data_IF_160849565343
#
_entry.id   IF_160849565343
#
_cell.length_a   1.000
_cell.length_b   1.000
_cell.length_c   1.000
_cell.angle_alpha   90.00
_cell.angle_beta   90.00
_cell.angle_gamma   90.00
#
_symmetry.space_group_name_H-M   'P 1'
#
loop_
_entity.id
_entity.type
_entity.pdbx_description
1 polymer ?
#
# COMPACT_ATOMS: atom_id res chain seq x y z
N UNK A 1 -21.82 2.88 -36.50
CA UNK A 1 -22.71 2.28 -35.35
C UNK A 1 -23.09 2.78 -34.52
N UNK A 2 -24.43 3.24 -34.62
CA UNK A 2 -25.92 3.77 -34.23
C UNK A 2 -25.72 4.04 -32.64
N UNK A 3 -25.69 4.70 -31.59
CA UNK A 3 -26.29 4.65 -30.65
C UNK A 3 -27.02 5.23 -30.21
N UNK A 4 -28.37 5.56 -30.83
CA UNK A 4 -28.73 6.58 -30.79
C UNK A 4 -30.79 6.26 -29.92
N UNK A 5 -30.40 5.22 -29.18
CA UNK A 5 -31.55 5.10 -28.62
C UNK A 5 -31.11 4.16 -27.13
N UNK A 6 -30.24 4.83 -26.34
CA UNK A 6 -30.39 3.57 -25.14
C UNK A 6 -30.93 4.38 -23.92
N UNK A 7 -31.68 4.23 -23.47
CA UNK A 7 -32.85 4.75 -22.39
C UNK A 7 -31.98 4.11 -21.10
N UNK A 8 -31.61 5.40 -20.88
CA UNK A 8 -30.31 5.88 -19.80
C UNK A 8 -31.87 5.94 -18.36
N UNK A 9 -31.58 4.73 -17.29
CA UNK A 9 -32.58 5.30 -16.13
C UNK A 9 -31.82 4.81 -15.04
N UNK A 10 -31.68 5.48 -14.01
CA UNK A 10 -31.20 5.56 -13.02
C UNK A 10 -32.01 4.71 -12.14
N UNK A 11 -30.77 3.39 -11.83
CA UNK A 11 -31.56 2.21 -10.67
C UNK A 11 -31.40 3.23 -9.45
N UNK A 12 -32.79 2.79 -8.99
CA UNK A 12 -32.81 3.60 -7.47
C UNK A 12 -32.05 1.87 -6.48
N UNK A 13 -31.25 1.91 -6.06
CA UNK A 13 -30.42 1.00 -5.49
C UNK A 13 -28.71 1.29 -4.65
N UNK A 14 -28.87 1.59 -3.52
CA UNK A 14 -26.90 1.46 -3.22
C UNK A 14 -26.18 0.65 -4.03
N UNK A 15 -25.64 0.79 -4.68
CA UNK A 15 -24.57 -0.45 -5.46
C UNK A 15 -23.64 -0.31 -4.39
N UNK A 16 -23.66 -1.08 -3.01
CA UNK A 16 -22.68 -1.04 -1.91
C UNK A 16 -20.90 -1.92 -2.82
N UNK A 17 -20.66 -0.79 -2.93
CA UNK A 17 -19.40 -1.43 -3.86
C UNK A 17 -18.03 -1.26 -2.75
N UNK A 18 -18.42 -2.82 -1.92
CA UNK A 18 -16.96 -3.33 -1.10
C UNK A 18 -15.84 -3.29 -1.78
N UNK A 19 -15.31 -2.54 -1.58
CA UNK A 19 -13.71 -2.59 -2.38
C UNK A 19 -12.70 -3.71 -1.93
N UNK A 20 -13.56 -4.20 -1.21
CA UNK A 20 -12.60 -5.51 -0.15
C UNK A 20 -14.15 -6.47 -0.25
N UNK A 21 -13.24 -8.04 -0.23
CA UNK A 21 -14.56 -9.11 0.10
C UNK A 21 -13.84 -9.80 1.51
N UNK A 22 -12.26 -9.42 1.83
CA UNK A 22 -11.88 -10.40 2.98
C UNK A 22 -10.91 -9.33 3.10
N UNK A 23 -10.52 -9.26 4.59
CA UNK A 23 -8.97 -8.66 5.13
C UNK A 23 -7.91 -9.60 4.19
N UNK A 24 -7.75 -10.27 4.08
CA UNK A 24 -7.15 -10.91 3.10
C UNK A 24 -6.63 -10.65 1.55
N UNK A 25 -8.14 -10.30 0.77
CA UNK A 25 -8.06 -9.34 -0.28
C UNK A 25 -7.32 -8.11 -0.14
N UNK A 26 -7.58 -7.29 1.19
CA UNK A 26 -6.82 -5.98 1.51
C UNK A 26 -5.21 -6.39 1.86
N UNK A 27 -4.70 -7.10 2.21
CA UNK A 27 -3.38 -7.87 2.78
C UNK A 27 -2.29 -7.99 0.69
N UNK A 28 -3.11 -8.96 0.43
CA UNK A 28 -3.05 -8.88 -1.24
C UNK A 28 -2.60 -7.77 -2.04
N UNK A 29 -3.43 -6.95 -2.01
CA UNK A 29 -3.51 -5.70 -3.04
C UNK A 29 -2.50 -5.07 -2.69
N UNK A 30 -2.51 -4.76 -1.04
CA UNK A 30 -1.83 -4.03 -0.76
C UNK A 30 -0.02 -4.91 -0.69
N UNK A 31 0.35 -5.47 -0.94
CA UNK A 31 1.25 -6.17 -1.31
C UNK A 31 1.57 -6.22 -2.88
N UNK A 32 0.91 -6.37 -3.49
CA UNK A 32 0.64 -6.28 -5.07
C UNK A 32 1.41 -4.45 -5.22
N UNK A 33 0.97 -3.65 -4.92
CA UNK A 33 0.96 -2.43 -5.02
C UNK A 33 2.26 -1.99 -4.41
N UNK A 34 3.08 -2.34 -3.24
CA UNK A 34 4.45 -2.90 -2.69
C UNK A 34 5.09 -3.34 -3.83
N UNK A 35 4.80 -4.26 -4.58
CA UNK A 35 5.84 -4.95 -5.68
C UNK A 35 5.78 -4.32 -6.82
N UNK A 36 4.84 -3.78 -7.22
CA UNK A 36 4.47 -2.73 -8.76
C UNK A 36 5.33 -1.31 -7.96
N UNK A 37 5.40 -0.52 -7.04
CA UNK A 37 6.44 0.29 -6.91
C UNK A 37 7.75 -0.15 -6.73
N UNK A 38 8.02 -1.23 -6.17
CA UNK A 38 9.31 -1.92 -6.69
C UNK A 38 10.26 -2.31 -7.94
N UNK A 39 9.06 -2.78 -8.67
CA UNK A 39 9.20 -2.95 -10.04
C UNK A 39 9.75 -1.37 -10.80
N UNK A 40 8.36 -0.65 -10.42
CA UNK A 40 8.32 0.86 -11.05
C UNK A 40 9.68 1.61 -10.66
N UNK A 41 10.28 1.82 -9.76
CA UNK A 41 11.54 1.86 -9.32
C UNK A 41 12.97 1.52 -9.43
N UNK A 42 12.87 0.28 -9.55
CA UNK A 42 14.06 -0.48 -9.73
C UNK A 42 14.84 0.22 -10.78
N UNK A 43 15.97 0.40 -10.40
CA UNK A 43 17.30 1.02 -11.26
C UNK A 43 17.19 2.76 -11.78
N UNK A 44 16.04 3.17 -11.39
CA UNK A 44 15.74 4.49 -10.71
C UNK A 44 15.94 5.16 -9.58
N UNK A 45 15.68 4.14 -8.65
CA UNK A 45 16.39 4.99 -7.15
C UNK A 45 16.68 4.36 -6.49
N UNK A 46 18.28 4.63 -5.47
CA UNK A 46 19.07 3.92 -4.39
C UNK A 46 18.15 3.94 -3.96
N UNK A 47 17.79 2.41 -3.34
CA UNK A 47 17.27 2.31 -1.66
C UNK A 47 18.45 1.18 -0.79
N UNK A 48 18.78 1.50 0.54
CA UNK A 48 19.11 0.57 1.09
C UNK A 48 18.64 0.75 2.31
N UNK A 49 18.55 -0.23 3.31
CA UNK A 49 18.01 -0.88 4.92
C UNK A 49 17.82 0.56 5.52
N UNK A 50 19.06 1.85 5.63
CA UNK A 50 18.99 2.62 6.22
C UNK A 50 18.33 3.68 5.95
N UNK A 51 18.04 4.13 4.57
CA UNK A 51 17.21 4.90 3.51
C UNK A 51 16.00 4.49 4.11
N UNK A 52 15.55 3.15 3.73
CA UNK A 52 14.00 2.52 4.47
C UNK A 52 13.55 2.87 5.73
N UNK A 53 14.99 2.83 6.87
CA UNK A 53 14.55 3.11 8.14
C UNK A 53 14.17 4.54 8.45
N UNK A 54 15.05 5.44 7.71
CA UNK A 54 14.64 6.78 7.75
C UNK A 54 13.61 7.50 6.89
N UNK A 55 13.47 6.63 6.34
CA UNK A 55 12.03 6.84 5.47
C UNK A 55 10.84 6.69 6.30
N UNK A 56 10.78 5.58 7.23
CA UNK A 56 9.83 5.26 7.59
C UNK A 56 9.48 5.73 8.82
N UNK A 57 10.74 6.03 9.86
CA UNK A 57 10.36 7.44 10.92
C UNK A 57 10.34 8.43 10.42
N UNK A 58 10.46 9.16 9.32
CA UNK A 58 10.19 10.42 9.00
C UNK A 58 8.19 10.60 8.76
N UNK A 59 8.21 9.18 8.12
CA UNK A 59 6.72 8.83 7.58
C UNK A 59 5.77 9.14 8.87
N UNK A 60 6.64 8.22 9.95
CA UNK A 60 5.76 8.42 11.29
C UNK A 60 5.38 9.47 12.08
N UNK A 61 6.58 10.66 12.14
CA UNK A 61 6.64 11.85 12.28
C UNK A 61 5.74 12.53 11.33
N UNK A 62 5.64 12.56 10.20
CA UNK A 62 4.66 13.04 9.34
C UNK A 62 3.39 12.90 9.45
N UNK A 63 3.06 11.45 9.49
CA UNK A 63 1.66 11.07 10.13
C UNK A 63 1.25 11.42 11.16
N UNK A 64 2.33 11.63 12.43
CA UNK A 64 1.61 11.54 13.80
C UNK A 64 1.43 13.00 13.57
N UNK A 65 2.15 13.60 13.34
CA UNK A 65 2.29 15.47 13.99
C UNK A 65 1.33 16.10 12.88
N UNK A 66 1.59 15.90 11.25
CA UNK A 66 0.85 16.46 10.33
C UNK A 66 -0.22 16.10 9.93
N UNK A 67 -0.44 14.92 10.19
CA UNK A 67 -2.49 14.56 10.29
C UNK A 67 -2.73 14.46 11.71
N UNK A 68 -2.20 14.90 12.44
CA UNK A 68 -2.74 15.29 13.08
C UNK A 68 -3.40 14.07 14.16
N UNK A 69 -2.54 12.82 13.73
CA UNK A 69 -2.72 11.40 14.78
C UNK A 69 -2.77 11.38 15.89
N UNK A 70 -1.87 12.67 16.38
CA UNK A 70 -1.97 12.56 17.90
C UNK A 70 -3.44 13.06 18.37
N UNK A 71 -4.00 14.01 17.87
CA UNK A 71 -5.29 14.02 18.25
C UNK A 71 -6.31 12.91 18.45
N UNK A 72 -6.39 11.66 17.97
CA UNK A 72 -6.98 10.25 18.24
C UNK A 72 -6.09 9.96 19.11
N UNK A 73 -5.20 9.98 20.17
CA UNK A 73 -4.64 9.29 21.43
C UNK A 73 -3.95 7.90 20.58
N UNK A 74 -4.35 6.87 21.11
CA UNK A 74 -3.91 5.48 21.25
C UNK A 74 -4.57 5.32 19.94
N UNK A 75 -5.83 5.70 19.33
CA UNK A 75 -5.99 5.13 17.73
C UNK A 75 -4.74 5.91 16.74
N UNK A 76 -4.44 7.03 16.71
CA UNK A 76 -3.75 7.62 15.98
C UNK A 76 -2.43 7.33 15.87
N UNK A 77 -1.97 6.76 16.90
CA UNK A 77 -0.61 5.89 17.22
C UNK A 77 -0.55 4.76 16.41
N UNK A 78 -1.65 4.03 16.86
CA UNK A 78 -1.58 2.91 15.70
C UNK A 78 -1.73 3.43 14.57
N UNK A 79 -2.26 3.85 13.74
CA UNK A 79 -2.26 4.56 12.26
C UNK A 79 -0.75 5.08 11.80
N UNK A 80 -0.43 5.94 12.55
CA UNK A 80 1.37 6.59 12.71
C UNK A 80 1.65 5.11 12.31
N UNK A 81 2.45 4.11 13.70
CA UNK A 81 3.03 2.86 13.08
C UNK A 81 2.70 2.14 11.90
N UNK A 82 1.46 1.58 12.01
CA UNK A 82 0.84 1.27 10.85
C UNK A 82 1.60 1.84 9.31
N UNK A 83 1.18 2.53 9.07
CA UNK A 83 1.71 3.99 7.79
C UNK A 83 3.39 3.18 8.08
N UNK A 84 3.93 3.58 9.20
CA UNK A 84 5.24 3.54 8.77
C UNK A 84 6.18 2.11 8.47
N UNK A 85 5.29 0.94 8.90
CA UNK A 85 5.50 -0.32 8.70
C UNK A 85 5.37 -0.58 7.26
N UNK A 86 4.21 -0.15 6.48
CA UNK A 86 3.78 0.07 5.18
C UNK A 86 5.53 0.71 4.02
N UNK A 87 5.26 1.68 4.56
CA UNK A 87 6.30 2.44 4.02
C UNK A 87 7.73 1.81 4.09
N UNK A 88 8.22 1.07 5.17
CA UNK A 88 9.48 0.32 5.64
C UNK A 88 9.49 -0.39 4.24
N UNK A 89 8.39 -1.53 4.47
CA UNK A 89 8.68 -2.79 3.70
C UNK A 89 8.41 -2.27 1.74
N UNK A 90 7.80 -1.61 2.10
CA UNK A 90 7.65 -0.33 0.23
C UNK A 90 9.13 -0.10 -0.13
N UNK A 91 10.23 0.14 0.81
CA UNK A 91 11.75 0.69 0.49
C UNK A 91 12.60 -0.54 0.64
N UNK A 92 12.55 -1.51 1.61
CA UNK A 92 12.96 -2.93 1.66
C UNK A 92 12.48 -3.59 0.43
N UNK A 93 11.42 -3.91 -0.16
CA UNK A 93 11.25 -4.87 -1.75
C UNK A 93 11.57 -3.81 -2.83
N UNK A 94 11.95 -2.68 -2.71
CA UNK A 94 12.68 -1.79 -3.60
C UNK A 94 14.11 -2.23 -3.71
N UNK A 95 14.71 -1.99 -2.07
CA UNK A 95 16.00 -2.07 -2.08
C UNK A 95 16.46 -3.72 -2.38
N UNK A 96 15.79 -4.91 -2.23
CA UNK A 96 15.67 -6.33 -2.84
C UNK A 96 15.37 -6.37 -4.58
N UNK A 97 14.42 -5.81 -5.37
CA UNK A 97 14.61 -5.61 -6.46
C UNK A 97 15.64 -4.67 -7.08
N UNK A 98 16.58 -3.87 -6.11
CA UNK A 98 17.89 -3.06 -6.81
C UNK A 98 18.93 -4.44 -6.79
N UNK A 99 18.58 -5.23 -5.78
CA UNK A 99 20.04 -5.77 -5.40
C UNK A 99 19.68 -7.23 -6.44
N UNK A 100 18.44 -7.33 -7.20
CA UNK A 100 18.36 -8.72 -8.24
C UNK A 100 17.61 -9.48 -7.69
N UNK A 101 16.97 -9.36 -6.84
CA UNK A 101 15.68 -10.37 -6.18
C UNK A 101 14.62 -10.80 -6.87
N UNK A 102 13.82 -11.85 -7.42
CA UNK A 102 13.04 -11.84 -7.81
C UNK A 102 11.63 -11.43 -7.08
N UNK A 103 10.92 -10.28 -6.89
CA UNK A 103 10.09 -10.09 -5.92
C UNK A 103 8.36 -10.89 -6.53
N UNK A 104 8.17 -11.48 -6.83
CA UNK A 104 6.99 -12.02 -7.70
C UNK A 104 6.29 -12.93 -6.82
N UNK A 105 7.78 -13.32 -5.59
CA UNK A 105 7.15 -14.46 -4.94
C UNK A 105 7.31 -14.00 -3.52
N UNK A 106 7.79 -13.18 -3.12
CA UNK A 106 8.17 -12.78 -1.40
C UNK A 106 6.69 -12.91 -0.70
N UNK A 107 5.64 -12.28 -1.35
CA UNK A 107 4.21 -11.87 -0.95
C UNK A 107 3.63 -13.32 -0.35
N UNK A 108 3.93 -14.38 -1.27
CA UNK A 108 3.23 -15.67 -1.35
C UNK A 108 4.00 -16.56 -0.01
N UNK A 109 4.74 -16.17 0.64
CA UNK A 109 5.37 -17.08 1.79
C UNK A 109 4.96 -17.40 3.23
N UNK A 110 4.27 -15.93 3.37
CA UNK A 110 3.57 -15.80 4.71
C UNK A 110 1.92 -15.84 4.70
N UNK A 111 1.66 -16.25 3.77
CA UNK A 111 -0.02 -17.35 4.09
C UNK A 111 0.46 -18.68 4.15
N UNK A 112 1.43 -19.53 4.55
CA UNK A 112 1.72 -21.33 4.73
C UNK A 112 1.83 -20.97 6.09
N UNK A 113 1.31 -20.25 7.14
CA UNK A 113 1.23 -20.43 8.45
C UNK A 113 -0.17 -20.59 9.08
#
# INVERSE_FOLDING_TARGET
METENVKIKTLKGHLLHYSYLSISDFSIKRDLYSELFAIQYKGKRKSSPAIAILKSVFDFFNTFVIQLACLDGYRGMLIAVSNAHVTFTKYLKLYEANLGYDIKNMGLYYTME
#
